data_IF_484598224747
#
_entry.id   IF_484598224747
#
_cell.length_a   1.000
_cell.length_b   1.000
_cell.length_c   1.000
_cell.angle_alpha   90.00
_cell.angle_beta   90.00
_cell.angle_gamma   90.00
#
_symmetry.space_group_name_H-M   'P 1'
#
loop_
_entity.id
_entity.type
_entity.pdbx_description
1 polymer ?
#
# COMPACT_ATOMS: atom_id res chain seq x y z
N UNK A 1 -0.73 33.19 -11.04
CA UNK A 1 0.02 32.60 -9.84
C UNK A 1 -0.41 31.48 -9.42
N UNK A 2 -1.44 31.17 -9.33
CA UNK A 2 -1.65 29.69 -9.13
C UNK A 2 -1.68 28.69 -9.43
N UNK A 3 -1.43 29.28 -10.64
CA UNK A 3 -1.12 27.63 -12.11
C UNK A 3 0.37 26.95 -11.60
N UNK A 4 1.13 27.64 -11.41
CA UNK A 4 2.51 27.41 -10.88
C UNK A 4 2.48 26.29 -9.77
N UNK A 5 2.27 27.12 -9.16
CA UNK A 5 1.73 26.19 -7.15
C UNK A 5 0.94 24.37 -7.95
N UNK A 6 0.08 24.52 -8.67
CA UNK A 6 -0.67 23.26 -9.02
C UNK A 6 0.38 22.31 -9.86
N UNK A 7 1.23 22.77 -10.61
CA UNK A 7 2.23 22.06 -11.29
C UNK A 7 3.39 21.65 -10.54
N UNK A 8 3.87 22.06 -9.34
CA UNK A 8 4.74 21.64 -8.37
C UNK A 8 4.06 20.69 -7.57
N UNK A 9 2.57 20.68 -7.27
CA UNK A 9 1.66 19.96 -6.38
C UNK A 9 1.63 18.57 -7.04
N UNK A 10 0.70 18.97 -8.22
CA UNK A 10 1.13 17.46 -9.49
C UNK A 10 2.31 16.50 -9.46
N UNK A 11 3.34 16.80 -9.28
CA UNK A 11 5.02 17.02 -9.86
C UNK A 11 5.25 15.76 -8.34
N UNK A 12 4.74 16.50 -7.03
CA UNK A 12 5.46 15.33 -5.63
C UNK A 12 4.05 14.71 -5.36
N UNK A 13 2.93 15.09 -5.79
CA UNK A 13 2.58 13.89 -5.92
C UNK A 13 2.71 12.44 -7.01
N UNK A 14 2.37 12.87 -7.53
CA UNK A 14 3.23 11.66 -8.87
C UNK A 14 4.99 10.94 -8.27
N UNK A 15 5.71 11.89 -7.70
CA UNK A 15 6.76 11.17 -6.90
C UNK A 15 5.99 10.37 -5.63
N UNK A 16 5.24 11.08 -4.46
CA UNK A 16 5.08 10.04 -3.41
C UNK A 16 4.34 8.77 -3.83
N UNK A 17 3.66 8.85 -4.87
CA UNK A 17 2.87 7.60 -5.85
C UNK A 17 3.68 6.90 -5.94
N UNK A 18 4.75 6.95 -6.79
CA UNK A 18 5.74 6.27 -7.32
C UNK A 18 6.54 5.86 -6.45
N UNK A 19 6.94 6.36 -5.27
CA UNK A 19 7.67 5.53 -4.29
C UNK A 19 6.71 5.07 -2.81
N UNK A 20 5.35 5.31 -3.44
CA UNK A 20 4.37 4.52 -2.16
C UNK A 20 3.89 3.02 -3.17
N UNK A 21 4.29 3.43 -4.66
CA UNK A 21 4.35 1.86 -5.37
C UNK A 21 4.88 0.66 -4.96
N UNK A 22 6.21 1.40 -4.92
CA UNK A 22 7.34 0.71 -4.77
C UNK A 22 7.55 -0.20 -3.37
N UNK A 23 7.12 1.01 -2.34
CA UNK A 23 6.84 0.49 -1.18
C UNK A 23 6.30 -0.39 -0.81
N UNK A 24 5.31 -0.17 -1.28
CA UNK A 24 4.15 -1.77 -1.48
C UNK A 24 4.25 -2.36 -1.85
N UNK A 25 4.89 -2.54 -3.00
CA UNK A 25 5.39 -3.86 -4.00
C UNK A 25 6.39 -4.66 -3.13
N UNK A 26 7.16 -4.33 -2.56
CA UNK A 26 7.99 -5.19 -1.20
C UNK A 26 7.38 -5.41 0.03
N UNK A 27 6.70 -3.90 0.76
CA UNK A 27 6.21 -4.48 2.04
C UNK A 27 4.59 -5.40 1.89
N UNK A 28 4.31 -5.41 0.78
CA UNK A 28 2.75 -6.32 1.20
C UNK A 28 3.02 -7.15 1.62
N UNK A 29 3.59 -8.04 1.57
CA UNK A 29 4.32 -9.85 2.07
C UNK A 29 3.98 -9.63 3.49
N UNK A 30 5.40 -8.90 4.24
CA UNK A 30 5.10 -8.54 5.27
C UNK A 30 4.06 -7.87 5.93
N UNK A 31 3.23 -6.99 5.44
CA UNK A 31 2.33 -6.50 5.82
C UNK A 31 0.90 -7.11 6.00
N UNK A 32 1.16 -8.60 4.68
CA UNK A 32 -0.10 -9.53 4.96
C UNK A 32 -0.15 -10.51 5.40
N UNK A 33 1.43 -10.71 6.22
CA UNK A 33 1.40 -11.95 7.12
C UNK A 33 2.17 -11.62 8.45
N UNK A 34 2.37 -10.45 9.15
CA UNK A 34 2.99 -9.94 10.03
C UNK A 34 2.06 -9.33 10.78
N UNK A 35 1.06 -8.64 9.85
CA UNK A 35 -0.39 -8.09 10.46
C UNK A 35 -1.52 -9.23 11.23
N UNK A 36 -2.11 -10.38 10.69
CA UNK A 36 -2.24 -11.05 11.24
C UNK A 36 -1.94 -12.05 12.33
N UNK A 37 -0.40 -12.47 12.21
CA UNK A 37 0.15 -12.53 13.24
C UNK A 37 0.44 -11.53 14.09
N UNK A 38 0.49 -10.85 14.71
CA UNK A 38 0.34 -9.12 15.33
C UNK A 38 -1.37 -8.86 16.00
N UNK A 39 -1.60 -9.17 15.07
CA UNK A 39 -3.43 -9.35 16.17
C UNK A 39 -3.58 -10.85 16.47
N UNK A 40 -3.70 -11.84 16.19
CA UNK A 40 -3.99 -12.95 16.59
C UNK A 40 -2.86 -13.64 17.70
N UNK A 41 -1.86 -13.41 17.31
CA UNK A 41 -0.29 -13.82 18.35
C UNK A 41 -0.13 -12.84 19.32
N UNK A 42 -0.16 -11.53 18.83
CA UNK A 42 0.13 -10.84 20.22
C UNK A 42 -1.01 -9.99 20.75
N UNK A 43 -2.58 -10.17 20.41
CA UNK A 43 -3.51 -9.32 20.93
C UNK A 43 -3.26 -7.67 20.77
N UNK A 44 -2.79 -7.35 19.88
CA UNK A 44 -2.47 -6.00 19.65
C UNK A 44 -3.94 -5.31 19.16
N UNK A 45 -3.68 -4.13 19.70
CA UNK A 45 -5.06 -3.43 19.76
C UNK A 45 -5.42 -3.61 17.77
N UNK A 46 -6.52 -3.80 17.52
CA UNK A 46 -7.42 -3.51 16.42
C UNK A 46 -7.01 -1.80 16.16
N UNK A 47 -6.15 -1.78 14.56
CA UNK A 47 -6.08 -0.17 14.54
C UNK A 47 -6.70 -0.59 12.72
N UNK A 48 -7.51 0.79 12.85
CA UNK A 48 -8.09 1.20 11.44
C UNK A 48 -6.96 1.28 10.23
N UNK A 49 -6.10 2.25 10.49
CA UNK A 49 -4.90 2.77 9.46
C UNK A 49 -4.52 1.23 9.50
N UNK A 50 -4.02 0.34 9.88
CA UNK A 50 -3.31 -0.85 9.82
C UNK A 50 -4.65 -1.89 8.97
N UNK A 51 -5.69 -1.81 9.47
CA UNK A 51 -6.44 -2.72 8.33
C UNK A 51 -6.82 -1.85 6.88
N UNK A 52 -6.52 -0.94 6.96
CA UNK A 52 -6.58 -0.16 5.32
C UNK A 52 -5.36 -0.75 5.11
N UNK A 53 -4.31 0.10 5.77
CA UNK A 53 -3.18 -0.83 4.68
C UNK A 53 -2.95 -1.94 4.47
N UNK A 54 -3.34 -3.04 5.36
CA UNK A 54 -3.43 -4.54 5.10
C UNK A 54 -4.32 -5.01 4.17
N UNK A 55 -5.64 -4.12 3.44
CA UNK A 55 -6.51 -4.45 2.26
C UNK A 55 -5.84 -3.85 1.31
N UNK A 56 -5.12 -2.92 1.22
CA UNK A 56 -4.44 -2.13 -0.38
C UNK A 56 -3.67 -2.94 -0.07
N UNK A 57 -2.52 -3.96 0.36
CA UNK A 57 -1.64 -4.88 0.34
C UNK A 57 -2.15 -6.12 -0.22
N UNK A 58 -3.59 -6.31 0.07
CA UNK A 58 -4.27 -7.33 -0.38
C UNK A 58 -4.97 -7.09 -1.63
N UNK A 59 -4.80 -6.15 -2.29
CA UNK A 59 -5.78 -5.63 -3.51
C UNK A 59 -4.44 -5.82 -4.16
N UNK A 60 -3.38 -5.42 -3.79
CA UNK A 60 -2.26 -4.99 -4.56
C UNK A 60 -1.84 -6.79 -5.09
N UNK A 61 -1.65 -7.53 -4.13
CA UNK A 61 -1.39 -9.12 -4.25
C UNK A 61 -2.63 -9.65 -5.36
N UNK A 62 -3.88 -9.91 -4.89
CA UNK A 62 -4.87 -10.17 -6.11
C UNK A 62 -4.19 -9.81 -7.16
N UNK A 63 -3.90 -8.29 -7.89
CA UNK A 63 -3.97 -8.26 -9.11
C UNK A 63 -2.55 -8.58 -9.66
N UNK A 64 -1.38 -8.74 -8.67
CA UNK A 64 -0.41 -9.19 -9.27
C UNK A 64 -0.86 -11.15 -9.67
N UNK A 65 -1.49 -11.64 -8.89
CA UNK A 65 -1.87 -12.85 -9.08
C UNK A 65 -2.67 -13.27 -10.65
N UNK A 66 -3.52 -12.17 -10.50
CA UNK A 66 -4.61 -12.06 -11.57
C UNK A 66 -3.62 -11.81 -12.67
N UNK A 67 -2.83 -10.41 -12.81
CA UNK A 67 -1.79 -10.85 -14.04
C UNK A 67 -1.29 -12.01 -14.26
N UNK A 68 0.01 -12.45 -13.20
CA UNK A 68 0.27 -14.00 -13.20
C UNK A 68 -0.60 -15.33 -13.93
N UNK A 69 -1.74 -15.02 -13.06
CA UNK A 69 -2.63 -16.27 -13.96
C UNK A 69 -3.07 -15.69 -15.67
N UNK A 70 -2.92 -14.52 -16.27
CA UNK A 70 -2.91 -13.84 -17.50
C UNK A 70 -2.12 -13.82 -18.01
N UNK A 71 -0.98 -14.21 -17.67
CA UNK A 71 0.06 -14.64 -18.54
C UNK A 71 -0.35 -15.61 -19.73
#
# INVERSE_FOLDING_TARGET
MKKDIKHILIRELRHIYGAGIIFFYYMKWPILIGLPILYFVLDYPSNDILNILWLFSFILAIKDFIKLIKV
#
